data_IF_360903647370
#
_entry.id   IF_360903647370
#
_cell.length_a   1.000
_cell.length_b   1.000
_cell.length_c   1.000
_cell.angle_alpha   90.00
_cell.angle_beta   90.00
_cell.angle_gamma   90.00
#
_symmetry.space_group_name_H-M   'P 1'
#
loop_
_entity.id
_entity.type
_entity.pdbx_description
1 polymer ?
#
# COMPACT_ATOMS: atom_id res chain seq x y z
N UNK A 1 -14.84 5.46 -17.72
CA UNK A 1 -15.35 6.24 -16.60
C UNK A 1 -15.30 5.39 -15.18
N UNK A 2 -14.62 4.56 -15.28
CA UNK A 2 -14.87 3.47 -14.19
C UNK A 2 -14.01 3.66 -12.92
N UNK A 3 -12.63 4.43 -13.33
CA UNK A 3 -11.63 4.97 -12.83
C UNK A 3 -11.79 5.98 -11.63
N UNK A 4 -12.04 7.06 -12.46
CA UNK A 4 -12.57 8.67 -11.86
C UNK A 4 -13.38 8.20 -11.23
N UNK A 5 -14.65 6.96 -11.34
CA UNK A 5 -15.82 7.06 -10.15
C UNK A 5 -15.01 6.03 -9.14
N UNK A 6 -14.35 5.19 -9.23
CA UNK A 6 -13.43 4.21 -8.26
C UNK A 6 -12.63 5.47 -7.09
N UNK A 7 -11.90 5.92 -7.92
CA UNK A 7 -10.98 7.49 -7.45
C UNK A 7 -12.23 8.04 -6.62
N UNK A 8 -13.08 8.40 -6.72
CA UNK A 8 -14.45 9.38 -5.85
C UNK A 8 -14.89 8.39 -4.86
N UNK A 9 -14.99 6.95 -4.94
CA UNK A 9 -15.69 6.18 -4.19
C UNK A 9 -14.31 5.80 -2.76
N UNK A 10 -13.15 5.90 -3.41
CA UNK A 10 -11.87 5.70 -2.61
C UNK A 10 -11.70 7.06 -1.49
N UNK A 11 -12.03 8.36 -2.16
CA UNK A 11 -12.16 9.29 -0.85
C UNK A 11 -13.39 9.23 -0.42
N UNK A 12 -14.12 8.65 -0.15
CA UNK A 12 -15.77 8.72 0.55
C UNK A 12 -14.93 7.55 1.11
N UNK A 13 -14.26 6.68 1.66
CA UNK A 13 -14.11 5.60 1.91
C UNK A 13 -14.61 4.60 2.00
N UNK A 14 -15.39 4.41 0.24
CA UNK A 14 -16.15 3.59 0.50
C UNK A 14 -15.66 1.99 -0.52
N UNK A 15 -14.20 0.99 0.50
CA UNK A 15 -13.32 0.42 0.04
C UNK A 15 -14.46 -0.76 -0.43
N UNK A 16 -15.31 -1.38 0.13
CA UNK A 16 -16.19 -2.66 -0.53
C UNK A 16 -16.95 -2.42 -2.16
N UNK A 17 -17.08 -0.96 -2.23
CA UNK A 17 -17.91 -0.75 -3.69
C UNK A 17 -16.30 -0.29 -4.12
N UNK A 18 -15.50 0.02 -3.76
CA UNK A 18 -13.81 0.17 -5.15
C UNK A 18 -13.94 -1.46 -5.39
N UNK A 19 -13.54 -2.26 -4.45
CA UNK A 19 -13.49 -3.84 -4.42
C UNK A 19 -14.57 -4.18 -6.11
N UNK A 20 -15.93 -3.99 -5.73
CA UNK A 20 -17.02 -4.54 -6.45
C UNK A 20 -16.87 -3.83 -7.83
N UNK A 21 -16.22 -2.64 -8.18
CA UNK A 21 -16.46 -1.58 -8.88
C UNK A 21 -14.92 -2.27 -10.19
N UNK A 22 -14.27 -2.69 -9.25
CA UNK A 22 -13.02 -2.79 -9.62
C UNK A 22 -12.20 -4.06 -10.45
N UNK A 23 -12.74 -4.96 -9.77
CA UNK A 23 -12.63 -6.48 -10.04
C UNK A 23 -13.73 -7.10 -10.99
N UNK A 24 -14.56 -5.89 -11.32
CA UNK A 24 -15.57 -6.55 -12.51
C UNK A 24 -15.19 -6.20 -13.47
N UNK A 25 -13.89 -5.26 -14.26
CA UNK A 25 -13.82 -4.33 -14.90
C UNK A 25 -12.87 -5.48 -15.71
N UNK A 26 -12.47 -5.53 -17.17
CA UNK A 26 -11.23 -5.65 -17.81
C UNK A 26 -10.54 -4.41 -18.71
N UNK A 27 -9.69 -3.65 -18.37
CA UNK A 27 -8.84 -2.89 -18.28
C UNK A 27 -7.80 -3.11 -19.81
N UNK A 28 -8.44 -2.69 -21.11
CA UNK A 28 -7.33 -2.47 -22.47
C UNK A 28 -6.46 -1.99 -22.08
N UNK A 29 -6.34 -0.40 -21.18
CA UNK A 29 -4.98 0.47 -21.26
C UNK A 29 -4.83 0.08 -19.81
N UNK A 30 -3.21 -0.15 -19.84
CA UNK A 30 -2.45 -0.25 -18.70
C UNK A 30 -2.36 0.53 -17.71
N UNK A 31 -2.37 1.39 -17.81
CA UNK A 31 -2.26 2.86 -17.12
C UNK A 31 -3.61 2.19 -15.97
N UNK A 32 -4.80 2.02 -16.72
CA UNK A 32 -6.19 1.64 -15.63
C UNK A 32 -6.22 0.96 -15.24
N UNK A 33 -5.22 -0.48 -15.70
CA UNK A 33 -5.04 -1.75 -14.83
C UNK A 33 -4.48 -1.22 -13.65
N UNK A 34 -3.02 -1.00 -14.12
CA UNK A 34 -2.34 -0.29 -13.05
C UNK A 34 -2.42 0.22 -11.45
N UNK A 35 -3.39 1.26 -12.16
CA UNK A 35 -4.35 2.38 -11.15
C UNK A 35 -5.13 1.56 -10.38
N UNK A 36 -6.17 0.76 -10.89
CA UNK A 36 -7.11 -0.06 -10.59
C UNK A 36 -6.09 -0.89 -9.77
N UNK A 37 -5.45 -1.20 -9.90
CA UNK A 37 -4.68 -2.56 -8.54
C UNK A 37 -4.21 -2.29 -7.71
N UNK A 38 -3.60 -0.64 -7.68
CA UNK A 38 -3.32 -0.01 -6.73
C UNK A 38 -4.39 0.38 -5.66
N UNK A 39 -5.64 0.90 -6.06
CA UNK A 39 -6.43 1.02 -5.54
C UNK A 39 -7.00 -0.15 -4.98
N UNK A 40 -7.11 -1.67 -5.45
CA UNK A 40 -7.27 -2.43 -4.70
C UNK A 40 -6.75 -3.14 -3.83
N UNK A 41 -5.57 -3.40 -4.02
CA UNK A 41 -4.77 -2.73 -2.88
C UNK A 41 -4.95 -2.07 -1.37
N UNK A 42 -5.01 -0.77 -1.74
CA UNK A 42 -5.21 -0.31 -0.63
C UNK A 42 -6.72 -0.59 -0.10
N UNK A 43 -7.39 -0.73 -0.92
CA UNK A 43 -9.07 -1.08 -0.48
C UNK A 43 -8.90 -2.70 0.73
N UNK A 44 -7.92 -3.92 0.21
CA UNK A 44 -8.14 -4.36 1.25
C UNK A 44 -7.38 -3.69 2.60
N UNK A 45 -6.48 -3.48 1.98
CA UNK A 45 -6.02 -3.07 3.37
C UNK A 45 -6.68 -2.00 4.55
N UNK A 46 -7.30 -1.13 4.07
CA UNK A 46 -8.30 -0.44 4.65
C UNK A 46 -9.79 -1.07 5.53
N UNK A 47 -10.21 -2.29 5.11
CA UNK A 47 -10.27 -3.32 5.34
C UNK A 47 -10.16 -4.21 6.38
N UNK A 48 -9.11 -3.87 6.83
CA UNK A 48 -8.46 -5.03 7.23
C UNK A 48 -8.51 -6.83 7.09
N UNK A 49 -8.73 -6.64 5.40
CA UNK A 49 -8.97 -8.25 4.54
C UNK A 49 -7.50 -8.42 4.64
N UNK A 50 -6.63 -8.91 5.55
CA UNK A 50 -5.41 -9.42 5.58
C UNK A 50 -4.92 -10.45 4.50
N UNK A 51 -5.59 -11.60 4.59
CA UNK A 51 -5.37 -12.60 3.49
C UNK A 51 -5.60 -12.72 2.50
N UNK A 52 -7.23 -11.38 1.73
CA UNK A 52 -7.63 -11.09 0.21
C UNK A 52 -6.32 -10.06 0.30
N UNK A 53 -5.34 -9.39 1.00
CA UNK A 53 -4.83 -8.62 0.55
C UNK A 53 -3.42 -9.37 0.19
N UNK A 54 -2.91 -10.40 1.32
CA UNK A 54 -1.80 -10.64 1.01
C UNK A 54 -2.16 -12.08 -0.20
N UNK A 55 -3.09 -12.76 -1.68
CA UNK A 55 -3.37 -13.10 -2.11
C UNK A 55 -3.15 -12.16 -3.18
N UNK A 56 -3.72 -11.09 -3.13
CA UNK A 56 -3.89 -9.86 -4.02
C UNK A 56 -2.40 -9.57 -4.55
N UNK A 57 -2.02 -9.07 -3.68
CA UNK A 57 -0.04 -8.59 -3.75
C UNK A 57 0.56 -10.12 -4.80
N UNK A 58 0.25 -10.96 -4.35
CA UNK A 58 1.20 -12.26 -5.17
C UNK A 58 1.08 -11.99 -6.41
N UNK A 59 -0.46 -12.08 -6.23
CA UNK A 59 -0.69 -11.90 -8.06
C UNK A 59 -0.70 -10.31 -8.89
N UNK A 60 -0.87 -9.57 -8.09
CA UNK A 60 -0.86 -8.38 -8.57
C UNK A 60 1.54 -8.21 -8.97
N UNK A 61 2.06 -8.35 -7.85
CA UNK A 61 3.68 -8.78 -8.89
C UNK A 61 3.58 -9.91 -9.52
N UNK A 62 3.40 -10.46 -10.08
CA UNK A 62 3.46 -11.64 -10.93
C UNK A 62 2.71 -10.82 -12.10
N UNK A 63 1.48 -10.39 -11.97
CA UNK A 63 1.00 -9.12 -13.20
C UNK A 63 2.29 -8.49 -13.87
N UNK A 64 2.82 -7.33 -12.76
CA UNK A 64 4.01 -6.58 -12.87
C UNK A 64 5.11 -6.95 -13.54
N UNK A 65 5.39 -8.57 -12.99
CA UNK A 65 6.60 -9.48 -13.64
C UNK A 65 6.27 -9.40 -14.81
N UNK A 66 5.36 -10.31 -15.50
CA UNK A 66 4.34 -11.11 -16.40
C UNK A 66 4.13 -9.93 -18.07
N UNK A 67 4.03 -8.92 -17.73
CA UNK A 67 3.37 -7.61 -18.70
C UNK A 67 5.16 -7.06 -18.80
N UNK A 68 5.17 -7.36 -19.94
CA UNK A 68 6.33 -6.23 -20.93
C UNK A 68 5.93 -5.20 -21.15
N UNK A 69 4.83 -3.97 -21.36
CA UNK A 69 4.21 -3.41 -21.45
C UNK A 69 4.85 -2.42 -20.64
N UNK A 70 5.08 -2.59 -19.68
CA UNK A 70 5.15 -1.64 -18.07
C UNK A 70 6.49 -1.49 -18.59
N UNK A 71 6.95 -0.07 -18.18
CA UNK A 71 8.27 -0.11 -18.14
C UNK A 71 8.97 -0.21 -16.70
N UNK A 72 10.34 -0.75 -16.42
CA UNK A 72 11.22 -0.79 -15.16
C UNK A 72 10.92 0.20 -13.86
N UNK A 73 10.68 1.36 -14.62
CA UNK A 73 10.62 2.57 -14.08
C UNK A 73 9.50 2.69 -12.98
N UNK A 74 8.20 2.36 -14.13
CA UNK A 74 6.50 2.19 -13.33
C UNK A 74 6.79 1.17 -13.01
N UNK A 75 7.23 -0.31 -12.81
CA UNK A 75 7.26 -1.48 -12.56
C UNK A 75 7.79 -1.12 -10.70
N UNK A 76 8.46 -0.65 -10.81
CA UNK A 76 9.74 0.04 -9.94
C UNK A 76 8.44 0.78 -8.57
N UNK A 77 7.89 1.64 -8.75
CA UNK A 77 7.03 2.43 -8.42
C UNK A 77 5.58 1.49 -7.69
N UNK A 78 5.24 0.68 -8.26
CA UNK A 78 4.01 0.02 -7.50
C UNK A 78 4.41 -1.36 -6.78
N UNK A 79 5.78 -1.71 -7.46
CA UNK A 79 6.91 -2.94 -6.39
C UNK A 79 7.13 -1.73 -4.82
N UNK A 80 7.41 -0.88 -5.21
CA UNK A 80 7.60 -0.59 -3.49
C UNK A 80 6.16 0.19 -2.72
N UNK A 81 5.26 0.34 -3.82
CA UNK A 81 3.82 0.65 -3.19
C UNK A 81 3.49 -0.89 -2.43
N UNK A 82 3.65 -2.16 -2.90
CA UNK A 82 3.63 -3.62 -2.20
C UNK A 82 4.19 -4.12 -1.70
N UNK A 83 5.86 -3.35 -1.25
CA UNK A 83 6.87 -3.38 -0.49
C UNK A 83 6.30 -2.92 0.65
N UNK A 84 6.02 -1.46 1.01
CA UNK A 84 5.74 -0.55 1.73
C UNK A 84 3.85 -1.27 2.64
N UNK A 85 3.65 -1.58 1.66
CA UNK A 85 2.25 -2.27 2.35
C UNK A 85 2.41 -3.01 2.88
N UNK A 86 3.71 -4.48 2.26
CA UNK A 86 3.84 -5.49 3.58
C UNK A 86 4.11 -5.54 4.74
N UNK A 87 4.97 -4.14 4.96
CA UNK A 87 6.21 -3.66 6.13
C UNK A 87 4.94 -3.39 6.75
N UNK A 88 3.81 -2.22 6.54
CA UNK A 88 2.75 -2.26 7.71
C UNK A 88 1.73 -3.40 7.90
N UNK A 89 2.07 -4.39 7.50
CA UNK A 89 1.03 -5.98 7.76
C UNK A 89 1.61 -6.42 8.82
N UNK A 90 3.38 -5.99 9.43
CA UNK A 90 4.09 -6.72 10.34
C UNK A 90 3.86 -5.98 11.77
N UNK A 91 3.19 -6.87 12.46
CA UNK A 91 2.73 -6.83 13.97
C UNK A 91 3.78 -6.55 14.52
N UNK A 92 3.76 -5.47 15.52
CA UNK A 92 4.11 -4.86 16.37
C UNK A 92 5.48 -4.21 16.77
N UNK A 93 5.82 -3.59 15.26
CA UNK A 93 6.99 -2.40 14.75
C UNK A 93 6.53 -1.56 16.09
N UNK A 94 8.15 -1.26 16.38
CA UNK A 94 8.36 -0.25 17.54
C UNK A 94 8.18 1.38 16.90
N UNK A 95 8.21 2.39 17.70
CA UNK A 95 8.47 3.67 17.19
C UNK A 95 9.49 3.86 16.30
N UNK A 96 10.36 3.81 16.61
CA UNK A 96 11.74 3.54 16.08
C UNK A 96 11.72 2.64 14.62
N UNK A 97 11.55 2.01 14.25
CA UNK A 97 11.04 0.69 13.04
C UNK A 97 10.28 1.53 11.98
N UNK A 98 9.42 1.94 12.89
CA UNK A 98 8.19 3.21 11.87
C UNK A 98 8.51 4.38 10.99
N UNK A 99 9.47 5.22 12.25
CA UNK A 99 10.43 6.62 11.80
C UNK A 99 11.41 6.19 10.77
N UNK A 100 11.94 5.17 10.80
CA UNK A 100 13.13 4.24 9.77
C UNK A 100 12.34 4.06 8.57
N UNK A 101 10.97 3.37 8.25
CA UNK A 101 10.35 3.35 7.62
C UNK A 101 9.57 4.29 6.41
N UNK A 102 9.55 5.56 7.95
CA UNK A 102 8.93 6.78 7.27
C UNK A 102 9.83 7.38 6.44
N UNK A 103 11.45 7.46 6.90
CA UNK A 103 12.42 8.22 6.36
C UNK A 103 12.74 6.85 4.53
N UNK A 104 12.48 5.78 4.57
CA UNK A 104 13.01 4.80 3.39
C UNK A 104 11.63 5.48 2.55
N UNK A 105 10.48 5.57 2.90
CA UNK A 105 9.48 6.17 2.42
C UNK A 105 9.63 7.55 1.37
N UNK A 106 9.97 8.60 2.04
CA UNK A 106 10.28 9.68 2.11
C UNK A 106 11.47 9.60 1.22
N UNK A 107 12.61 9.02 0.54
CA UNK A 107 13.56 8.74 0.10
C UNK A 107 13.02 8.13 -1.07
N UNK A 108 11.73 7.50 -0.96
CA UNK A 108 11.44 6.81 -2.58
C UNK A 108 9.85 7.34 -3.02
N UNK A 109 9.22 6.75 -4.19
CA UNK A 109 8.57 7.07 -5.02
C UNK A 109 7.27 6.28 -5.07
N UNK A 110 6.98 5.69 -4.48
CA UNK A 110 5.86 4.41 -4.51
C UNK A 110 4.72 5.20 -5.29
N UNK A 111 3.78 4.67 -5.61
CA UNK A 111 2.42 4.80 -6.49
C UNK A 111 1.93 4.72 -5.05
N UNK A 112 0.94 5.57 -4.62
CA UNK A 112 -0.03 6.34 -3.61
C UNK A 112 1.28 6.63 -2.36
N UNK A 113 2.12 7.42 -2.14
CA UNK A 113 3.06 7.61 -1.32
C UNK A 113 2.43 8.45 -0.12
N UNK A 114 1.45 9.34 -0.55
CA UNK A 114 0.77 10.22 0.21
C UNK A 114 -0.13 9.09 1.59
N UNK A 115 -0.99 7.93 1.12
CA UNK A 115 -1.58 7.56 1.43
C UNK A 115 -0.94 6.01 2.33
N UNK A 116 0.07 5.91 1.95
CA UNK A 116 1.44 5.24 2.59
C UNK A 116 1.77 5.96 3.71
N UNK A 117 2.40 7.48 3.77
CA UNK A 117 2.86 8.30 4.61
C UNK A 117 1.55 8.59 6.12
N UNK A 118 0.58 8.75 5.83
CA UNK A 118 -0.80 8.41 6.30
C UNK A 118 -0.99 7.12 7.27
N UNK A 119 -0.86 6.00 6.85
CA UNK A 119 -0.99 4.59 7.17
C UNK A 119 0.37 4.52 7.80
N UNK A 120 1.33 5.12 7.73
CA UNK A 120 2.83 4.80 9.03
C UNK A 120 2.48 5.66 10.15
N UNK A 121 2.12 6.94 10.12
CA UNK A 121 1.36 7.79 11.03
C UNK A 121 0.73 7.60 11.66
N UNK A 122 -0.52 6.23 11.23
CA UNK A 122 -1.44 6.14 12.16
C UNK A 122 -1.14 5.02 12.97
N UNK A 123 -0.17 4.09 12.76
CA UNK A 123 0.42 2.89 13.58
C UNK A 123 1.53 3.99 14.65
N UNK A 124 2.24 4.87 13.93
CA UNK A 124 3.09 5.67 14.99
C UNK A 124 1.98 5.92 16.08
N UNK A 125 1.42 6.53 16.05
CA UNK A 125 0.41 7.22 17.14
C UNK A 125 0.11 6.33 17.84
N UNK A 126 -0.47 4.61 16.97
CA UNK A 126 -0.55 4.07 18.28
C UNK A 126 0.19 3.45 18.93
N UNK A 127 1.59 3.45 18.40
CA UNK A 127 3.41 2.36 19.09
C UNK A 127 3.16 3.06 20.08
N UNK A 128 3.50 2.13 21.52
CA UNK A 128 3.91 2.46 22.84
C UNK A 128 5.30 2.62 22.74
N UNK A 129 5.56 3.69 23.51
CA UNK A 129 6.97 4.25 23.65
C UNK A 129 7.90 2.99 23.43
N UNK A 130 8.71 2.78 22.99
CA UNK A 130 9.81 2.23 23.38
C UNK A 130 10.53 1.86 24.89
N UNK A 131 10.38 0.98 24.86
CA UNK A 131 10.78 0.31 26.59
C UNK A 131 12.09 1.21 26.66
N UNK A 132 12.60 2.87 27.52
CA UNK A 132 13.32 3.26 27.79
C UNK A 132 14.89 2.20 28.18
N UNK A 133 15.79 2.64 27.12
CA UNK A 133 16.93 2.08 27.33
C UNK A 133 17.49 2.89 28.98
N UNK A 134 17.14 2.00 29.99
CA UNK A 134 17.92 1.99 31.31
C UNK A 134 19.06 2.11 31.23
N UNK A 135 19.70 3.34 30.96
CA UNK A 135 21.07 3.99 30.91
C UNK A 135 21.78 3.82 32.25
N UNK A 136 22.65 2.03 32.36
CA UNK A 136 23.54 1.84 32.97
C UNK A 136 24.13 3.00 33.12
N UNK A 137 24.14 3.58 34.37
CA UNK A 137 25.14 4.19 34.93
C UNK A 137 25.45 2.83 35.75
N UNK A 138 26.45 2.85 36.08
CA UNK A 138 27.66 2.41 36.65
C UNK A 138 28.91 2.16 36.08
#
# INVERSE_FOLDING_TARGET
MTFNNATLLFSKRKFKDVLELLQKVQYEEIFYALGSKAMILSSYFELDEVNALNSFIDSFKLYLQRNKEISKLQKSYYLSLIYFTKQLLIANKTKKQLLLLKTELSNSSPVGKEWLLEKIDEQIAVAKPDPVEKKKKS
#
